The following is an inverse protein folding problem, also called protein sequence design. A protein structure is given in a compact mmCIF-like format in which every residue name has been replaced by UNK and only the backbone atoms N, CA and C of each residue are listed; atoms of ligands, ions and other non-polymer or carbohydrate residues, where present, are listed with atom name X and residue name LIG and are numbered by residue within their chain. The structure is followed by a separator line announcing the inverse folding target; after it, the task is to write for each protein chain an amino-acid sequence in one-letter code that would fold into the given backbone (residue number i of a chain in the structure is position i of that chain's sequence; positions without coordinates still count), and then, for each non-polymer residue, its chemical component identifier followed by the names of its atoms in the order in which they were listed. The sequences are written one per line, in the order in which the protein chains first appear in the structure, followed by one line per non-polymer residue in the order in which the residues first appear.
data_IF_693566030435
#
_entry.id   IF_693566030435
#
_cell.length_a   1.000
_cell.length_b   1.000
_cell.length_c   1.000
_cell.angle_alpha   90.00
_cell.angle_beta   90.00
_cell.angle_gamma   90.00
#
_symmetry.space_group_name_H-M   'P 1'
#
loop_
_entity.id
_entity.type
_entity.pdbx_description
1 polymer ?
#
# COMPACT_ATOMS: atom_id res chain seq x y z
N UNK A 1 18.13 -4.07 12.06
CA UNK A 1 18.04 -3.05 10.41
C UNK A 1 17.22 -3.46 8.95
N UNK A 2 17.11 -2.27 8.38
CA UNK A 2 15.73 -2.59 7.65
C UNK A 2 16.28 -3.27 6.38
N UNK A 3 16.16 -4.00 5.32
CA UNK A 3 16.03 -4.30 4.16
C UNK A 3 15.38 -4.24 3.46
N UNK A 4 16.17 -3.33 2.38
CA UNK A 4 14.66 -2.77 1.39
C UNK A 4 14.84 -3.95 0.47
N UNK A 5 13.67 -4.30 -0.23
CA UNK A 5 13.34 -5.02 -1.56
C UNK A 5 13.52 -4.34 -2.57
N UNK A 6 13.85 -5.11 -3.73
CA UNK A 6 14.56 -4.23 -4.90
C UNK A 6 13.53 -3.02 -5.19
N UNK A 7 12.84 -3.40 -4.87
CA UNK A 7 11.58 -1.84 -5.30
C UNK A 7 11.56 -0.52 -4.09
N UNK A 8 12.59 -0.91 -3.23
CA UNK A 8 12.79 0.42 -2.33
C UNK A 8 11.68 0.15 -1.17
N UNK A 9 10.76 -0.49 -1.09
CA UNK A 9 9.80 -1.12 -0.07
C UNK A 9 10.50 -1.85 1.13
N UNK A 10 9.95 -1.73 2.11
CA UNK A 10 10.47 -1.92 3.20
C UNK A 10 10.29 -3.30 3.56
N UNK A 11 9.21 -3.86 2.89
CA UNK A 11 8.87 -5.27 3.36
C UNK A 11 8.60 -5.53 1.16
N UNK A 12 8.56 -7.38 1.06
CA UNK A 12 7.98 -7.85 -0.11
C UNK A 12 6.90 -7.79 -0.21
N UNK A 13 6.34 -7.36 -1.45
CA UNK A 13 5.10 -7.46 -1.73
C UNK A 13 3.98 -8.64 -1.61
N UNK A 14 5.14 -9.80 -1.92
CA UNK A 14 4.54 -10.90 -1.59
C UNK A 14 4.06 -11.58 -0.27
N UNK A 15 5.00 -10.48 0.77
CA UNK A 15 4.47 -10.94 2.26
C UNK A 15 2.76 -10.06 2.55
N UNK A 16 2.85 -9.12 1.90
CA UNK A 16 1.84 -8.48 2.08
C UNK A 16 0.32 -9.21 1.49
N UNK A 17 0.84 -9.51 0.23
CA UNK A 17 -0.09 -10.47 -0.57
C UNK A 17 -0.66 -11.52 0.63
N UNK A 18 0.72 -11.91 1.20
CA UNK A 18 -0.23 -13.39 1.98
C UNK A 18 -0.92 -13.29 3.15
N UNK A 19 -0.48 -11.70 3.63
CA UNK A 19 -1.38 -11.27 4.65
C UNK A 19 -3.15 -11.28 4.55
N UNK A 20 -3.06 -10.56 3.14
CA UNK A 20 -4.25 -10.42 2.33
C UNK A 20 -4.84 -11.28 2.58
N UNK A 21 -4.32 -12.96 2.01
CA UNK A 21 -5.17 -14.24 1.58
C UNK A 21 -5.43 -14.45 3.17
N UNK A 22 -4.10 -14.60 4.22
CA UNK A 22 -4.47 -15.22 5.47
C UNK A 22 -5.80 -14.59 5.93
N UNK A 23 -6.19 -12.97 5.68
CA UNK A 23 -6.94 -12.82 6.69
C UNK A 23 -8.61 -12.69 5.76
N UNK A 24 -8.66 -13.14 4.50
CA UNK A 24 -9.67 -13.64 3.79
C UNK A 24 -10.40 -12.27 2.57
N UNK A 25 -8.85 -11.38 3.22
CA UNK A 25 -9.47 -9.68 2.35
C UNK A 25 -9.11 -9.73 1.02
N UNK A 26 -9.48 -9.06 0.29
CA UNK A 26 -9.25 -8.36 -1.25
C UNK A 26 -8.76 -7.36 -1.13
N UNK A 27 -7.86 -6.72 -2.55
CA UNK A 27 -7.06 -5.38 -2.86
C UNK A 27 -7.88 -4.31 -2.33
N UNK A 28 -9.23 -5.35 -3.48
CA UNK A 28 -10.44 -4.06 -3.45
C UNK A 28 -10.95 -3.48 -2.23
N UNK A 29 -11.21 -4.49 -1.64
CA UNK A 29 -12.21 -4.29 0.13
C UNK A 29 -11.18 -3.42 1.14
N UNK A 30 -9.82 -3.65 1.36
CA UNK A 30 -9.04 -3.16 1.83
C UNK A 30 -8.73 -2.05 1.13
N UNK A 31 -9.41 -1.51 -0.33
CA UNK A 31 -9.00 -0.01 -0.55
C UNK A 31 -10.18 0.86 -0.28
N UNK A 32 -11.17 0.35 -0.05
CA UNK A 32 -12.43 0.83 -0.13
C UNK A 32 -12.53 1.24 1.77
N UNK A 33 -11.93 0.63 2.30
CA UNK A 33 -11.96 0.74 3.80
C UNK A 33 -10.74 1.50 4.25
N UNK A 34 -10.25 2.17 3.52
CA UNK A 34 -8.99 3.26 4.08
C UNK A 34 -9.49 4.25 2.73
N UNK A 35 -10.34 4.19 2.39
CA UNK A 35 -11.03 5.57 1.04
C UNK A 35 -9.59 5.66 -0.13
N UNK A 36 -9.25 4.72 -0.02
CA UNK A 36 -8.30 4.55 -1.39
C UNK A 36 -9.17 4.09 -2.69
N UNK A 37 -8.40 4.33 -3.82
CA UNK A 37 -9.04 4.11 -5.03
C UNK A 37 -8.71 2.36 -5.01
N UNK A 38 -9.89 1.44 -5.57
CA UNK A 38 -8.91 0.22 -5.82
C UNK A 38 -7.94 -0.06 -6.94
N UNK A 39 -7.99 0.73 -8.03
CA UNK A 39 -6.75 0.77 -8.72
C UNK A 39 -5.73 1.11 -8.64
N UNK A 40 -5.99 2.41 -7.78
CA UNK A 40 -4.28 2.64 -6.99
C UNK A 40 -3.30 1.51 -5.74
N UNK A 41 -4.45 0.78 -5.67
CA UNK A 41 -4.05 -0.85 -4.50
C UNK A 41 -3.07 -1.63 -5.69
N UNK A 42 -4.30 -1.85 -7.00
CA UNK A 42 -3.62 -2.68 -8.16
C UNK A 42 -2.51 -2.72 -8.48
N UNK A 43 -2.48 -1.21 -8.78
CA UNK A 43 -1.42 -0.55 -9.44
C UNK A 43 0.08 -0.66 -8.66
N UNK A 44 -0.08 -1.02 -7.21
CA UNK A 44 1.03 -0.88 -6.17
C UNK A 44 1.60 -2.33 -6.45
N UNK A 45 0.50 -3.45 -5.92
CA UNK A 45 0.71 -4.73 -6.19
C UNK A 45 1.31 -5.24 -7.42
N UNK A 46 0.87 -4.86 -8.52
CA UNK A 46 1.71 -4.98 -9.99
C UNK A 46 3.20 -3.90 -10.69
N UNK A 47 3.35 -3.70 -9.39
CA UNK A 47 5.02 -2.83 -9.33
C UNK A 47 4.84 -1.93 -10.51
N UNK A 48 3.83 -1.22 -10.17
CA UNK A 48 3.86 0.05 -11.55
C UNK A 48 3.64 1.55 -10.76
N UNK A 49 3.40 1.52 -9.66
CA UNK A 49 3.38 2.66 -9.13
C UNK A 49 4.76 3.05 -8.10
N UNK A 50 5.01 4.26 -8.31
CA UNK A 50 6.49 4.85 -7.52
C UNK A 50 5.61 4.91 -6.00
N UNK A 51 4.51 5.12 -6.08
CA UNK A 51 4.01 5.50 -4.40
C UNK A 51 4.65 6.83 -3.89
N UNK A 52 4.88 7.99 -4.95
CA UNK A 52 5.65 8.66 -3.58
C UNK A 52 4.79 9.67 -3.44
N UNK A 53 3.35 9.76 -4.33
CA UNK A 53 2.47 10.72 -3.35
C UNK A 53 1.18 10.43 -3.62
N UNK A 54 0.44 11.31 -2.62
CA UNK A 54 -1.13 10.80 -3.55
C UNK A 54 -1.26 9.57 -2.65
N UNK A 55 -2.68 9.29 -2.94
CA UNK A 55 -3.04 8.22 -2.89
C UNK A 55 -2.07 6.81 -2.65
N UNK A 56 -1.49 6.66 -3.13
CA UNK A 56 -0.13 5.69 -3.79
C UNK A 56 0.42 5.42 -2.41
N UNK A 57 0.76 6.98 -2.06
CA UNK A 57 1.92 7.06 -1.35
C UNK A 57 1.28 6.58 0.01
N UNK A 58 -0.13 6.87 0.35
CA UNK A 58 -1.30 6.71 1.50
C UNK A 58 -0.92 5.48 1.54
N UNK A 59 -1.57 4.72 0.65
CA UNK A 59 -1.44 3.31 0.25
C UNK A 59 -0.30 2.46 0.80
N UNK A 60 1.14 2.94 0.52
CA UNK A 60 2.30 1.86 0.93
C UNK A 60 2.32 2.36 2.08
N UNK A 61 2.26 3.48 2.51
CA UNK A 61 2.54 3.59 4.34
C UNK A 61 1.90 2.72 5.12
N UNK A 62 0.20 2.62 4.57
CA UNK A 62 -0.84 1.97 5.14
C UNK A 62 -0.53 0.82 5.22
N UNK A 63 0.36 0.01 4.22
CA UNK A 63 0.43 -1.28 3.91
C UNK A 63 1.87 -1.50 4.52
N UNK A 64 2.41 -0.50 4.66
CA UNK A 64 3.93 -1.11 5.65
C UNK A 64 4.91 -1.14 4.73
N UNK A 65 4.66 -0.43 3.66
CA UNK A 65 5.37 -0.99 2.37
C UNK A 65 6.38 0.25 2.54
N UNK A 66 6.58 1.49 3.02
CA UNK A 66 7.59 2.65 3.33
C UNK A 66 6.75 3.03 4.61
N UNK A 67 7.75 3.93 4.89
CA UNK A 67 7.92 4.80 6.24
C UNK A 67 7.21 6.09 5.73
N UNK A 68 6.75 6.69 6.52
CA UNK A 68 6.18 8.26 6.17
C UNK A 68 4.96 8.52 6.66
N UNK A 69 4.10 9.54 6.59
CA UNK A 69 2.78 10.31 7.11
C UNK A 69 1.78 9.92 6.51
N UNK A 70 0.64 9.70 7.13
CA UNK A 70 -0.21 9.48 6.51
C UNK A 70 -1.32 10.67 7.16
N UNK A 71 -1.52 11.76 6.27
CA UNK A 71 -2.37 12.88 6.88
C UNK A 71 -4.17 12.30 6.93
N UNK A 72 -4.69 12.58 7.50
CA UNK A 72 -6.28 12.08 6.79
C UNK A 72 -6.62 13.77 7.20
N UNK A 73 -6.81 14.19 5.81
CA UNK A 73 -6.79 15.91 4.75
C UNK A 73 -8.40 15.21 4.78
N UNK A 74 -9.91 14.68 5.34
CA UNK A 74 -10.49 15.04 5.16
C UNK A 74 -11.11 16.33 4.46
N UNK A 75 -11.02 17.28 5.38
CA UNK A 75 -11.26 18.42 4.85
C UNK A 75 -10.73 19.60 3.64
N UNK A 76 -9.75 18.48 2.97
CA UNK A 76 -9.20 19.50 1.87
C UNK A 76 -10.08 19.16 0.46
#
# INVERSE_FOLDING_TARGET
MITRTENGFLRPLEEVEEEFSQKGISKADWAREHGIRPGVVYEIFSRRSSCKRGEAHRAAVLLGLKEGVVEERASV
#
